data_IF_532294116506
#
_entry.id   IF_532294116506
#
_cell.length_a   1.000
_cell.length_b   1.000
_cell.length_c   1.000
_cell.angle_alpha   90.00
_cell.angle_beta   90.00
_cell.angle_gamma   90.00
#
_symmetry.space_group_name_H-M   'P 1'
#
loop_
_entity.id
_entity.type
_entity.pdbx_description
1 polymer ?
#
# COMPACT_ATOMS: atom_id res chain seq x y z
N UNK A 1 44.39 41.88 -13.47
CA UNK A 1 43.49 43.14 -14.50
C UNK A 1 42.99 41.36 -15.54
N UNK A 2 42.78 40.24 -15.49
CA UNK A 2 42.54 39.46 -16.43
C UNK A 2 41.06 39.11 -16.96
N UNK A 3 39.86 39.30 -15.38
CA UNK A 3 39.18 38.52 -15.66
C UNK A 3 37.89 39.48 -15.92
N UNK A 4 38.04 40.38 -16.57
CA UNK A 4 36.82 41.52 -17.19
C UNK A 4 36.86 41.06 -18.91
N UNK A 5 38.15 40.79 -19.24
CA UNK A 5 38.74 40.73 -20.62
C UNK A 5 38.01 39.56 -20.71
N UNK A 6 38.15 38.51 -20.42
CA UNK A 6 37.56 37.14 -20.83
C UNK A 6 36.33 36.95 -20.73
N UNK A 7 35.76 37.59 -19.67
CA UNK A 7 34.06 37.71 -19.66
C UNK A 7 33.33 38.54 -21.45
N UNK A 8 34.50 39.22 -21.19
CA UNK A 8 33.39 40.31 -22.66
C UNK A 8 33.94 39.15 -23.82
N UNK A 9 35.03 38.53 -23.96
CA UNK A 9 35.07 37.41 -25.08
C UNK A 9 33.83 36.48 -25.20
N UNK A 10 33.95 35.77 -24.34
CA UNK A 10 32.92 34.63 -24.20
C UNK A 10 30.95 34.93 -24.47
N UNK A 11 31.27 36.60 -23.87
CA UNK A 11 29.79 36.97 -24.23
C UNK A 11 29.76 37.78 -25.93
N UNK A 12 30.69 38.07 -26.14
CA UNK A 12 30.67 37.82 -27.95
C UNK A 12 30.66 36.97 -29.00
N UNK A 13 31.32 35.44 -28.45
CA UNK A 13 30.83 34.45 -29.04
C UNK A 13 28.96 33.54 -29.25
N UNK A 14 28.71 34.24 -28.21
CA UNK A 14 27.17 34.15 -27.73
C UNK A 14 26.48 34.99 -28.48
N UNK A 15 26.99 36.20 -29.06
CA UNK A 15 26.21 37.29 -29.45
C UNK A 15 25.41 36.99 -31.04
N UNK A 16 24.92 36.11 -31.41
CA UNK A 16 24.27 36.42 -32.70
C UNK A 16 23.60 37.77 -32.31
N UNK A 17 23.95 38.56 -33.79
CA UNK A 17 23.53 39.24 -33.77
C UNK A 17 21.77 39.68 -33.68
N UNK A 18 21.00 40.64 -33.32
CA UNK A 18 19.91 40.89 -33.37
C UNK A 18 18.79 40.84 -34.74
N UNK A 19 19.95 41.39 -35.55
CA UNK A 19 19.52 41.23 -37.19
C UNK A 19 19.47 39.33 -37.56
N UNK A 20 20.95 39.39 -37.08
CA UNK A 20 21.08 37.79 -37.79
C UNK A 20 19.91 36.67 -37.03
N UNK A 21 19.50 37.03 -35.96
CA UNK A 21 18.59 36.22 -35.10
C UNK A 21 17.13 36.36 -35.95
N UNK A 22 16.91 37.78 -36.19
CA UNK A 22 15.37 38.16 -37.03
C UNK A 22 15.72 37.61 -38.62
N UNK A 23 16.46 37.39 -39.13
CA UNK A 23 16.45 36.73 -40.56
C UNK A 23 16.14 34.63 -40.41
N UNK A 24 16.97 34.38 -39.03
CA UNK A 24 16.05 32.83 -38.78
C UNK A 24 15.12 32.47 -38.20
N UNK A 25 14.55 33.62 -37.37
CA UNK A 25 13.17 33.80 -36.77
C UNK A 25 12.26 34.36 -36.98
N UNK A 26 11.90 34.82 -38.27
CA UNK A 26 11.16 35.58 -38.89
C UNK A 26 9.76 34.66 -39.11
N UNK A 27 8.75 35.08 -38.71
CA UNK A 27 7.44 34.73 -38.67
C UNK A 27 7.02 34.90 -40.19
N UNK A 28 6.13 34.31 -40.88
CA UNK A 28 5.57 34.67 -41.99
C UNK A 28 4.28 35.50 -41.84
N UNK A 29 4.04 36.74 -42.52
CA UNK A 29 3.06 37.87 -42.74
C UNK A 29 1.82 37.09 -42.84
N UNK A 30 0.79 37.37 -41.46
CA UNK A 30 -0.43 37.00 -41.39
C UNK A 30 -0.65 35.34 -40.63
N UNK A 31 0.96 34.81 -40.64
CA UNK A 31 0.66 33.51 -39.84
C UNK A 31 0.24 33.61 -38.52
N UNK A 32 0.63 34.91 -37.34
CA UNK A 32 0.21 34.72 -36.04
C UNK A 32 -1.70 35.31 -36.52
N UNK A 33 -1.82 35.68 -37.14
CA UNK A 33 -3.25 36.25 -37.30
C UNK A 33 -4.09 35.25 -37.78
N UNK A 34 -3.72 33.82 -38.04
CA UNK A 34 -4.62 32.50 -38.77
C UNK A 34 -3.67 31.47 -37.78
N UNK A 35 -2.80 32.11 -36.77
CA UNK A 35 -2.69 31.09 -35.64
C UNK A 35 -3.96 30.29 -34.90
N UNK A 36 -4.50 31.32 -34.02
CA UNK A 36 -5.51 31.21 -33.10
C UNK A 36 -7.17 30.63 -33.62
N UNK A 37 -7.56 31.07 -35.17
CA UNK A 37 -8.34 30.18 -35.93
C UNK A 37 -7.89 28.60 -35.89
N UNK A 38 -6.52 28.47 -36.80
CA UNK A 38 -5.93 27.14 -36.40
C UNK A 38 -5.88 26.64 -35.25
N UNK A 39 -5.16 26.93 -34.30
CA UNK A 39 -5.52 26.06 -32.40
C UNK A 39 -7.07 25.66 -32.82
N UNK A 40 -7.83 27.01 -32.56
CA UNK A 40 -8.93 26.43 -32.24
C UNK A 40 -10.00 25.42 -33.13
N UNK A 41 -9.91 25.32 -34.37
CA UNK A 41 -10.23 24.26 -35.53
C UNK A 41 -9.14 22.96 -35.18
N UNK A 42 -8.11 23.17 -34.48
CA UNK A 42 -7.14 21.71 -34.12
C UNK A 42 -7.52 21.61 -32.85
N UNK A 43 -7.98 22.26 -31.77
CA UNK A 43 -8.67 21.68 -30.71
C UNK A 43 -9.82 21.07 -30.94
N UNK A 44 -9.66 19.74 -31.15
CA UNK A 44 -11.07 18.67 -30.78
C UNK A 44 -11.60 19.31 -30.29
N UNK A 45 -12.87 20.30 -30.92
CA UNK A 45 -14.43 20.46 -30.02
C UNK A 45 -14.67 19.44 -30.18
N UNK A 46 -15.10 19.51 -28.34
CA UNK A 46 -15.80 18.14 -28.30
C UNK A 46 -17.03 18.30 -29.12
N UNK A 47 -17.11 17.40 -30.09
CA UNK A 47 -17.35 16.71 -30.85
C UNK A 47 -17.67 15.31 -29.58
N UNK A 48 -18.64 15.42 -28.64
CA UNK A 48 -19.69 14.83 -29.18
C UNK A 48 -19.43 13.66 -29.37
N UNK A 49 -19.02 12.94 -29.67
CA UNK A 49 -18.68 12.08 -29.11
C UNK A 49 -18.67 11.88 -27.56
N UNK A 50 -19.75 12.33 -26.49
CA UNK A 50 -20.49 11.49 -26.49
C UNK A 50 -20.24 10.07 -26.86
N UNK A 51 -18.91 9.76 -26.75
CA UNK A 51 -18.46 8.41 -26.09
C UNK A 51 -19.65 7.97 -25.17
N UNK A 52 -20.69 7.44 -25.91
CA UNK A 52 -21.96 6.80 -25.27
C UNK A 52 -21.02 5.34 -24.63
N UNK A 53 -19.67 5.88 -23.86
CA UNK A 53 -19.62 4.43 -22.55
C UNK A 53 -21.01 4.44 -22.42
N UNK A 54 -21.32 3.02 -22.70
CA UNK A 54 -22.81 2.77 -21.87
C UNK A 54 -22.37 3.01 -20.72
N UNK A 55 -23.06 3.46 -20.23
CA UNK A 55 -22.66 4.50 -18.80
C UNK A 55 -22.89 2.95 -17.61
N UNK A 56 -21.51 2.22 -17.16
CA UNK A 56 -21.17 0.80 -16.91
C UNK A 56 -22.05 0.57 -16.59
N UNK A 57 -22.77 -0.16 -16.72
CA UNK A 57 -24.26 -0.59 -16.11
C UNK A 57 -24.07 -1.24 -15.31
N UNK A 58 -24.91 -0.79 -13.67
CA UNK A 58 -24.37 -1.55 -12.35
C UNK A 58 -24.33 -2.64 -12.17
N UNK A 59 -24.91 -3.47 -13.18
CA UNK A 59 -25.18 -4.91 -13.28
C UNK A 59 -23.32 -5.86 -13.92
N UNK A 60 -22.69 -4.63 -14.37
CA UNK A 60 -21.16 -5.08 -14.38
C UNK A 60 -20.32 -5.04 -13.03
N UNK A 61 -21.02 -4.41 -12.30
CA UNK A 61 -20.44 -4.55 -10.72
C UNK A 61 -21.36 -5.38 -9.83
N UNK A 62 -22.50 -5.44 -10.57
CA UNK A 62 -23.33 -6.56 -9.62
C UNK A 62 -22.89 -7.82 -9.69
N UNK A 63 -22.20 -8.03 -10.70
CA UNK A 63 -22.19 -9.89 -10.96
C UNK A 63 -20.96 -10.34 -10.24
N UNK A 64 -19.79 -9.60 -10.00
CA UNK A 64 -18.32 -9.99 -8.97
C UNK A 64 -18.99 -9.62 -7.91
N UNK A 65 -19.72 -8.68 -7.69
CA UNK A 65 -20.21 -8.36 -6.01
C UNK A 65 -21.40 -9.41 -5.61
N UNK A 66 -22.09 -10.05 -6.29
CA UNK A 66 -23.01 -11.40 -6.16
C UNK A 66 -21.68 -12.92 -5.60
N UNK A 67 -20.87 -12.79 -6.43
CA UNK A 67 -19.77 -14.08 -5.86
C UNK A 67 -19.38 -13.86 -4.69
N UNK A 68 -18.95 -12.12 -4.62
CA UNK A 68 -18.46 -12.13 -3.42
C UNK A 68 -19.58 -12.44 -1.92
N UNK A 69 -21.05 -11.89 -2.55
CA UNK A 69 -21.71 -11.89 -1.14
C UNK A 69 -22.28 -13.64 -0.97
N UNK A 70 -21.92 -14.07 -2.35
CA UNK A 70 -22.60 -15.77 -1.81
C UNK A 70 -21.17 -16.15 -1.24
N UNK A 71 -19.97 -15.89 -1.14
CA UNK A 71 -18.95 -16.76 -0.50
C UNK A 71 -18.84 -16.17 1.44
N UNK A 72 -19.52 -15.05 1.72
CA UNK A 72 -19.74 -14.63 2.65
C UNK A 72 -20.90 -14.72 3.22
N UNK A 73 -22.19 -15.73 2.71
CA UNK A 73 -23.09 -15.93 2.65
C UNK A 73 -22.75 -17.35 3.51
N UNK A 74 -21.61 -18.40 2.51
CA UNK A 74 -21.23 -19.45 2.92
C UNK A 74 -20.33 -19.50 3.91
N UNK A 75 -19.49 -18.23 4.27
CA UNK A 75 -18.51 -18.41 5.44
C UNK A 75 -19.63 -18.34 7.02
N UNK A 76 -20.41 -17.21 6.92
CA UNK A 76 -21.54 -17.29 7.58
C UNK A 76 -22.77 -18.26 7.88
N UNK A 77 -22.74 -18.93 7.14
CA UNK A 77 -23.97 -20.08 7.42
C UNK A 77 -22.96 -21.55 7.94
N UNK A 78 -21.45 -21.47 7.93
CA UNK A 78 -20.16 -22.35 7.90
C UNK A 78 -20.46 -21.74 9.66
N UNK A 79 -20.33 -21.12 9.76
CA UNK A 79 -19.83 -20.41 11.18
C UNK A 79 -21.32 -20.68 12.02
N UNK A 80 -22.61 -20.66 11.48
CA UNK A 80 -23.55 -20.75 12.47
C UNK A 80 -24.27 -22.42 11.87
N UNK A 81 -23.91 -23.22 11.16
CA UNK A 81 -24.13 -24.07 10.94
C UNK A 81 -23.67 -25.39 11.87
N UNK A 82 -22.19 -25.01 12.07
CA UNK A 82 -21.15 -24.87 12.85
C UNK A 82 -21.69 -24.95 14.36
N UNK A 83 -22.19 -23.42 14.43
CA UNK A 83 -22.19 -23.09 16.07
C UNK A 83 -24.24 -24.10 16.47
N UNK A 84 -24.70 -24.03 15.54
CA UNK A 84 -26.19 -25.22 15.90
C UNK A 84 -25.79 -26.36 16.04
N UNK A 85 -24.64 -27.53 15.71
CA UNK A 85 -23.86 -28.74 15.87
C UNK A 85 -22.86 -28.45 17.04
N UNK A 86 -22.27 -27.17 17.12
CA UNK A 86 -21.43 -27.11 18.75
C UNK A 86 -21.67 -26.72 19.97
N UNK A 87 -22.88 -27.52 20.20
CA UNK A 87 -23.28 -28.03 21.38
C UNK A 87 -22.61 -29.24 21.73
N UNK A 88 -21.63 -30.02 21.07
CA UNK A 88 -20.43 -30.96 21.05
C UNK A 88 -19.29 -30.84 20.47
N UNK A 89 -18.26 -30.15 20.71
CA UNK A 89 -17.49 -30.22 20.55
C UNK A 89 -16.29 -29.26 19.61
N UNK A 90 -15.35 -28.66 20.61
CA UNK A 90 -13.93 -28.01 20.55
C UNK A 90 -13.79 -27.27 19.31
N UNK A 91 -13.64 -25.99 20.20
CA UNK A 91 -12.81 -24.62 19.18
C UNK A 91 -11.91 -24.45 20.08
N UNK A 92 -10.75 -25.36 19.21
CA UNK A 92 -9.40 -25.21 19.70
C UNK A 92 -8.42 -25.42 18.31
N UNK A 93 -8.37 -24.46 17.57
CA UNK A 93 -6.77 -24.59 16.76
C UNK A 93 -6.57 -23.21 16.52
N UNK A 94 -6.55 -22.01 16.95
CA UNK A 94 -6.01 -20.87 16.87
C UNK A 94 -5.26 -20.40 17.82
N UNK A 95 -6.07 -21.08 19.33
CA UNK A 95 -5.25 -20.21 20.31
C UNK A 95 -4.69 -21.21 21.13
N UNK A 96 -4.06 -22.35 20.19
CA UNK A 96 -2.88 -23.37 20.86
C UNK A 96 -1.57 -23.15 21.03
N UNK A 97 -1.19 -21.43 20.68
CA UNK A 97 0.00 -21.71 20.82
C UNK A 97 0.63 -20.43 21.76
N UNK A 98 -0.54 -19.65 22.18
CA UNK A 98 -0.17 -18.41 23.24
C UNK A 98 -0.42 -19.20 24.49
N UNK A 99 -1.58 -20.00 24.92
CA UNK A 99 -2.03 -20.87 25.98
C UNK A 99 -0.68 -22.00 26.09
N UNK A 100 -0.54 -22.65 25.47
CA UNK A 100 0.80 -24.00 25.18
C UNK A 100 1.40 -23.23 26.06
N UNK A 101 2.60 -22.05 25.76
CA UNK A 101 3.39 -21.12 26.22
C UNK A 101 3.40 -20.54 27.56
N UNK A 102 2.40 -20.67 28.28
CA UNK A 102 2.02 -20.06 29.52
C UNK A 102 1.37 -21.26 30.21
N UNK A 103 1.23 -22.48 29.89
CA UNK A 103 1.04 -23.64 30.85
C UNK A 103 2.51 -24.53 30.96
N UNK A 104 3.34 -23.59 29.52
CA UNK A 104 5.16 -24.63 30.08
C UNK A 104 5.56 -23.80 31.16
N UNK A 105 5.01 -22.24 31.03
CA UNK A 105 5.64 -21.27 32.14
C UNK A 105 5.26 -21.64 33.77
N UNK A 106 4.07 -21.77 33.58
CA UNK A 106 3.46 -22.45 35.08
C UNK A 106 4.07 -23.65 35.32
N UNK A 107 4.59 -24.70 34.76
CA UNK A 107 4.96 -25.39 34.99
C UNK A 107 6.40 -25.75 35.56
N UNK A 108 7.14 -24.83 34.98
CA UNK A 108 8.71 -24.27 35.17
C UNK A 108 8.76 -24.37 37.05
N UNK A 109 7.71 -23.21 37.12
CA UNK A 109 7.77 -22.59 38.59
C UNK A 109 7.18 -23.73 39.57
N UNK A 110 6.37 -24.30 39.28
CA UNK A 110 5.99 -25.16 40.19
C UNK A 110 7.27 -26.58 40.56
N UNK A 111 7.39 -26.87 39.28
CA UNK A 111 8.60 -28.04 39.48
C UNK A 111 10.09 -27.56 40.22
N UNK A 112 10.42 -26.11 39.97
CA UNK A 112 11.36 -25.14 41.12
C UNK A 112 11.04 -25.11 42.19
N UNK A 113 9.52 -24.72 42.69
CA UNK A 113 9.14 -24.44 44.06
C UNK A 113 9.31 -25.80 44.48
N UNK A 114 8.94 -27.06 43.95
CA UNK A 114 9.01 -28.56 44.48
C UNK A 114 10.55 -28.96 44.92
N UNK A 115 11.33 -28.36 44.29
CA UNK A 115 13.11 -28.75 44.28
C UNK A 115 13.30 -27.75 45.20
N UNK A 116 12.65 -26.39 45.75
CA UNK A 116 13.59 -25.52 46.84
C UNK A 116 12.81 -26.50 48.23
N UNK A 117 11.66 -26.90 48.13
CA UNK A 117 11.24 -27.85 49.59
C UNK A 117 11.62 -28.86 49.67
N UNK A 118 11.95 -29.65 48.56
CA UNK A 118 12.70 -30.96 48.74
C UNK A 118 13.91 -31.27 49.25
N UNK A 119 14.91 -30.02 48.89
CA UNK A 119 16.32 -29.89 49.13
C UNK A 119 16.45 -29.16 50.21
N UNK A 120 15.43 -28.70 50.78
CA UNK A 120 15.58 -27.96 52.43
C UNK A 120 14.99 -28.70 53.50
N UNK A 121 14.01 -29.92 52.69
CA UNK A 121 13.83 -31.19 53.79
C UNK A 121 14.64 -31.94 53.92
N UNK A 122 15.31 -32.36 52.64
CA UNK A 122 16.54 -33.33 52.72
C UNK A 122 17.94 -32.94 53.54
N UNK A 123 18.17 -31.33 53.68
CA UNK A 123 19.07 -30.80 54.44
C UNK A 123 18.61 -30.94 55.71
N UNK A 124 17.74 -30.26 55.86
CA UNK A 124 17.29 -30.60 57.59
C UNK A 124 17.10 -32.19 57.98
N UNK A 125 16.78 -33.28 57.42
CA UNK A 125 17.22 -34.32 57.77
C UNK A 125 18.47 -34.75 58.18
N UNK A 126 19.40 -34.23 57.40
CA UNK A 126 20.74 -34.47 57.52
C UNK A 126 21.51 -33.74 59.08
N UNK A 127 20.93 -32.94 59.51
CA UNK A 127 20.99 -31.63 60.61
C UNK A 127 20.50 -32.37 62.16
N UNK A 128 19.13 -33.44 61.62
CA UNK A 128 18.34 -34.16 62.52
C UNK A 128 18.90 -35.60 63.13
N UNK A 129 19.63 -35.95 62.20
CA UNK A 129 20.40 -37.80 62.42
C UNK A 129 21.74 -37.50 62.75
N UNK A 130 22.44 -35.93 63.18
CA UNK A 130 23.82 -35.53 63.82
C UNK A 130 23.54 -35.85 65.61
#
# INVERSE_FOLDING_TARGET
MNSIEEKSAETRILRRTAEESKKCYTCPDGYLESLADTIIDRIPSEQNNADVRPSPQLWAYLKPSLYLAASFLIMILSIKGLSLMQDKGQDVRVEQKIESQEDDYANYYEDYATRLVGNEAEHNLDKACM
#
